data_IF_957088148833
#
_entry.id   IF_957088148833
#
_cell.length_a   1.000
_cell.length_b   1.000
_cell.length_c   1.000
_cell.angle_alpha   90.00
_cell.angle_beta   90.00
_cell.angle_gamma   90.00
#
_symmetry.space_group_name_H-M   'P 1'
#
loop_
_entity.id
_entity.type
_entity.pdbx_description
1 polymer ?
#
# COMPACT_ATOMS: atom_id res chain seq x y z
N UNK A 1 -3.33 -18.32 -11.21
CA UNK A 1 -4.59 -17.68 -10.92
C UNK A 1 -5.27 -16.16 -10.58
N UNK A 2 -4.29 -15.47 -11.29
CA UNK A 2 -4.15 -13.95 -11.39
C UNK A 2 -4.98 -13.61 -12.39
N UNK A 3 -4.77 -14.41 -13.80
CA UNK A 3 -5.53 -14.35 -14.72
C UNK A 3 -7.63 -14.29 -14.56
N UNK A 4 -7.67 -15.07 -14.14
CA UNK A 4 -9.34 -15.79 -13.86
C UNK A 4 -9.92 -14.22 -12.77
N UNK A 5 -9.16 -13.93 -12.10
CA UNK A 5 -9.90 -12.33 -11.10
C UNK A 5 -9.76 -11.55 -11.83
N UNK A 6 -9.40 -11.60 -12.95
CA UNK A 6 -9.21 -9.75 -14.23
C UNK A 6 -10.03 -10.14 -14.57
N UNK A 7 -10.56 -11.49 -14.87
CA UNK A 7 -11.70 -11.77 -16.01
C UNK A 7 -13.18 -11.59 -15.48
N UNK A 8 -13.14 -11.88 -13.79
CA UNK A 8 -14.22 -11.22 -13.29
C UNK A 8 -14.61 -10.24 -12.32
N UNK A 9 -13.51 -9.29 -13.34
CA UNK A 9 -13.67 -7.62 -12.47
C UNK A 9 -12.91 -7.25 -11.30
N UNK A 10 -11.98 -8.28 -10.92
CA UNK A 10 -11.77 -8.15 -9.12
C UNK A 10 -9.94 -7.33 -9.98
N UNK A 11 -9.53 -6.23 -8.51
CA UNK A 11 -8.18 -5.76 -9.42
C UNK A 11 -6.81 -6.72 -8.44
N UNK A 12 -6.15 -6.29 -8.81
CA UNK A 12 -4.84 -7.12 -8.27
C UNK A 12 -3.79 -5.67 -7.91
N UNK A 13 -3.54 -5.55 -6.27
CA UNK A 13 -2.66 -5.03 -5.67
C UNK A 13 -1.44 -6.01 -5.04
N UNK A 14 -0.59 -5.38 -5.06
CA UNK A 14 1.10 -6.56 -4.62
C UNK A 14 2.10 -5.82 -4.06
N UNK A 15 2.67 -6.18 -3.26
CA UNK A 15 3.78 -5.81 -2.75
C UNK A 15 4.97 -6.98 -3.10
N UNK A 16 5.78 -6.43 -3.27
CA UNK A 16 6.98 -7.50 -4.18
C UNK A 16 8.05 -7.17 -3.06
N UNK A 17 8.47 -6.54 -2.55
CA UNK A 17 10.09 -6.44 -2.07
C UNK A 17 10.96 -6.16 -2.24
N UNK A 18 11.03 -5.88 -3.82
CA UNK A 18 11.55 -5.66 -4.97
C UNK A 18 11.25 -4.38 -5.70
N UNK A 19 12.19 -3.87 -6.35
CA UNK A 19 12.01 -2.53 -7.02
C UNK A 19 10.94 -3.18 -8.86
N UNK A 20 10.86 -2.15 -9.31
CA UNK A 20 10.09 -2.84 -10.85
C UNK A 20 10.95 -3.06 -11.60
N UNK A 21 12.40 -1.74 -11.65
CA UNK A 21 13.97 -2.24 -12.36
C UNK A 21 14.05 -3.27 -12.05
N UNK A 22 14.66 -4.29 -10.88
CA UNK A 22 14.66 -5.57 -10.78
C UNK A 22 14.43 -6.42 -11.30
N UNK A 23 12.69 -6.09 -11.46
CA UNK A 23 12.12 -7.14 -11.84
C UNK A 23 11.84 -7.53 -13.17
N UNK A 24 12.08 -6.70 -13.70
CA UNK A 24 12.24 -6.02 -15.18
C UNK A 24 13.85 -6.46 -15.86
N UNK A 25 14.27 -6.22 -14.90
CA UNK A 25 15.80 -6.75 -15.65
C UNK A 25 15.68 -8.56 -15.27
N UNK A 26 15.08 -8.45 -14.28
CA UNK A 26 15.40 -10.62 -14.91
C UNK A 26 14.75 -11.25 -16.20
N UNK A 27 14.52 -10.30 -16.82
CA UNK A 27 13.49 -10.58 -18.38
C UNK A 27 12.68 -11.87 -18.40
N UNK A 28 11.95 -12.49 -17.37
CA UNK A 28 11.14 -13.57 -16.31
C UNK A 28 10.28 -13.50 -17.36
N UNK A 29 9.44 -14.39 -17.79
CA UNK A 29 8.55 -14.27 -18.59
C UNK A 29 6.90 -14.61 -17.32
N UNK A 30 7.12 -15.21 -16.15
CA UNK A 30 6.38 -15.39 -15.81
C UNK A 30 6.28 -14.37 -14.90
N UNK A 31 7.36 -13.37 -14.41
CA UNK A 31 6.87 -11.86 -13.93
C UNK A 31 6.63 -10.72 -14.54
N UNK A 32 6.77 -10.98 -16.07
CA UNK A 32 6.30 -9.87 -16.60
C UNK A 32 4.17 -10.28 -16.85
N UNK A 33 4.21 -11.81 -16.98
CA UNK A 33 2.93 -12.27 -17.04
C UNK A 33 2.32 -11.50 -15.69
N UNK A 34 2.82 -11.58 -14.61
CA UNK A 34 2.33 -10.93 -13.47
C UNK A 34 2.22 -9.68 -13.67
N UNK A 35 3.28 -9.31 -13.75
CA UNK A 35 3.02 -7.56 -13.47
C UNK A 35 2.15 -6.72 -14.85
N UNK A 36 1.99 -7.32 -15.52
CA UNK A 36 0.66 -7.11 -16.98
C UNK A 36 -0.54 -7.67 -16.36
N UNK A 37 -0.82 -8.31 -14.88
CA UNK A 37 -2.08 -8.65 -14.70
C UNK A 37 -2.09 -7.90 -13.00
N UNK A 38 -1.13 -7.41 -12.83
CA UNK A 38 -1.29 -6.34 -11.41
C UNK A 38 -1.58 -4.67 -11.92
N UNK A 39 -2.31 -4.59 -11.35
CA UNK A 39 -2.85 -3.07 -11.32
C UNK A 39 -2.15 -1.63 -10.51
N UNK A 40 -2.09 -2.14 -9.29
CA UNK A 40 -1.03 -1.84 -8.51
C UNK A 40 -0.02 -2.29 -7.88
N UNK A 41 1.25 -2.05 -8.12
CA UNK A 41 2.45 -2.38 -7.32
C UNK A 41 3.10 -1.58 -6.78
N UNK A 42 3.64 -1.89 -5.12
CA UNK A 42 4.56 -1.26 -4.39
C UNK A 42 5.84 -1.64 -4.23
N UNK A 43 6.54 -1.30 -4.81
CA UNK A 43 8.18 -1.30 -4.62
C UNK A 43 8.93 -1.57 -3.94
N UNK A 44 9.92 -2.24 -3.51
CA UNK A 44 11.20 -1.93 -2.84
C UNK A 44 11.03 -2.58 -1.28
N UNK A 45 12.30 -3.12 -0.82
CA UNK A 45 11.79 -3.49 0.70
C UNK A 45 11.39 -2.32 1.99
N UNK A 46 10.60 -2.57 2.86
CA UNK A 46 10.41 -1.97 3.92
C UNK A 46 11.70 -1.63 4.61
N UNK A 47 12.17 -0.01 4.83
CA UNK A 47 13.45 0.01 5.71
C UNK A 47 12.78 1.07 6.70
N UNK A 48 13.17 0.77 7.76
CA UNK A 48 12.82 1.56 9.36
C UNK A 48 13.46 2.35 9.68
N UNK A 49 14.90 3.01 8.96
CA UNK A 49 14.81 3.96 8.86
C UNK A 49 14.47 5.37 8.39
N UNK A 50 13.29 4.77 7.41
CA UNK A 50 12.51 5.35 6.31
C UNK A 50 11.15 5.16 6.60
N UNK A 51 10.69 4.87 7.65
CA UNK A 51 9.32 4.73 7.66
C UNK A 51 8.24 6.05 7.91
N UNK A 52 7.13 5.57 6.99
CA UNK A 52 6.45 6.96 7.31
C UNK A 52 5.16 6.68 6.83
N UNK A 53 4.13 7.28 7.14
CA UNK A 53 2.75 6.83 7.55
C UNK A 53 2.24 7.40 5.63
N UNK A 54 2.53 6.82 4.75
CA UNK A 54 2.08 7.34 3.92
C UNK A 54 1.31 6.01 3.17
N UNK A 55 0.38 6.58 2.18
CA UNK A 55 -1.02 5.35 2.08
C UNK A 55 -0.26 4.40 0.95
N UNK A 56 -0.61 3.23 1.61
CA UNK A 56 -0.27 2.05 1.19
C UNK A 56 1.23 1.65 1.04
N UNK A 57 1.92 2.55 1.87
CA UNK A 57 3.59 2.16 1.77
C UNK A 57 4.42 2.49 3.32
N UNK A 58 4.92 2.01 3.80
CA UNK A 58 5.62 2.01 5.31
C UNK A 58 6.77 2.62 5.36
N UNK A 59 7.49 2.91 4.27
CA UNK A 59 8.62 3.28 3.61
C UNK A 59 9.08 4.42 2.82
N UNK A 60 9.52 5.42 3.08
CA UNK A 60 9.93 6.18 1.53
C UNK A 60 10.60 5.80 0.30
N UNK A 61 11.48 4.64 0.35
CA UNK A 61 11.84 4.10 -0.66
C UNK A 61 10.84 3.46 -1.19
N UNK A 62 9.63 3.28 -0.61
CA UNK A 62 8.63 2.07 -1.66
C UNK A 62 8.23 3.19 -2.41
N UNK A 63 7.95 2.86 -3.86
CA UNK A 63 7.05 3.66 -4.84
C UNK A 63 6.04 2.88 -5.21
N UNK A 64 4.80 3.79 -5.25
CA UNK A 64 3.52 3.17 -6.17
C UNK A 64 3.39 3.08 -7.37
N UNK A 65 3.15 1.76 -8.21
CA UNK A 65 2.98 1.67 -10.08
C UNK A 65 1.79 1.79 -9.79
N UNK A 66 1.35 2.57 -11.04
CA UNK A 66 -0.39 2.24 -11.41
C UNK A 66 -0.12 1.67 -12.68
N UNK A 67 0.26 0.12 -13.09
CA UNK A 67 0.32 -0.81 -14.08
C UNK A 67 -0.56 -0.77 -15.16
N UNK A 68 -1.75 -0.74 -14.91
CA UNK A 68 -3.24 -0.40 -16.04
C UNK A 68 -3.87 0.69 -15.47
N UNK A 69 -4.53 0.93 -16.46
CA UNK A 69 -5.42 2.28 -16.54
C UNK A 69 -6.27 2.58 -15.36
N UNK A 70 -6.84 1.31 -14.99
CA UNK A 70 -8.17 1.24 -13.68
C UNK A 70 -8.17 2.31 -12.54
N UNK A 71 -6.83 2.45 -11.83
CA UNK A 71 -6.36 3.10 -11.05
C UNK A 71 -5.45 4.61 -11.27
N UNK A 72 -5.18 4.93 -12.52
CA UNK A 72 -4.14 5.76 -13.03
C UNK A 72 -4.88 7.01 -12.51
N UNK A 73 -5.73 7.30 -11.99
CA UNK A 73 -6.25 8.92 -11.74
C UNK A 73 -5.81 9.11 -10.23
N UNK A 74 -5.49 7.90 -9.30
CA UNK A 74 -5.19 7.97 -8.13
C UNK A 74 -3.70 8.57 -8.20
N UNK A 75 -2.82 8.21 -9.72
CA UNK A 75 -1.40 8.57 -9.36
C UNK A 75 -1.11 10.58 -8.85
N UNK A 76 -1.96 11.14 -8.87
CA UNK A 76 -1.84 12.32 -8.90
C UNK A 76 -2.37 12.85 -7.32
N UNK A 77 -2.98 12.05 -6.50
CA UNK A 77 -2.89 12.54 -5.38
C UNK A 77 -2.47 10.83 -4.49
N UNK A 78 -1.55 10.22 -4.91
CA UNK A 78 -1.24 9.51 -3.66
C UNK A 78 -0.15 9.87 -3.04
N UNK A 79 0.55 10.77 -3.55
CA UNK A 79 1.30 11.57 -1.68
C UNK A 79 0.60 12.44 -1.01
N UNK A 80 -0.56 13.19 -1.57
CA UNK A 80 -1.10 13.83 -0.69
C UNK A 80 -1.79 13.96 0.49
N UNK A 81 -2.67 12.00 0.14
CA UNK A 81 -3.49 11.79 0.86
C UNK A 81 -2.65 10.98 2.07
N UNK A 82 -2.60 11.02 3.62
CA UNK A 82 -1.85 10.21 4.57
C UNK A 82 -2.63 8.97 4.53
N UNK A 83 -1.51 8.41 5.53
CA UNK A 83 -1.78 6.59 5.83
C UNK A 83 -3.20 6.57 6.45
N UNK A 84 -4.15 5.80 6.35
CA UNK A 84 -5.53 5.40 7.00
C UNK A 84 -4.97 4.51 7.82
N UNK A 85 -5.29 4.98 9.17
CA UNK A 85 -5.55 3.98 10.57
C UNK A 85 -7.31 3.85 10.60
N UNK A 86 -7.01 2.48 10.74
CA UNK A 86 -8.24 1.40 11.47
C UNK A 86 -8.99 1.39 12.59
N UNK A 87 -10.02 1.84 13.03
CA UNK A 87 -9.81 1.89 14.78
C UNK A 87 -11.05 1.12 14.55
N UNK A 88 -10.79 -0.22 15.46
CA UNK A 88 -12.44 -1.23 15.73
C UNK A 88 -12.56 -0.88 17.28
N UNK A 89 -13.43 -1.09 17.70
CA UNK A 89 -14.18 -0.74 18.99
C UNK A 89 -15.07 -2.14 18.93
N UNK A 90 -15.53 -2.83 20.44
CA UNK A 90 -16.01 -3.73 20.26
C UNK A 90 -16.64 -3.39 22.10
N UNK A 91 -17.67 -4.11 22.79
CA UNK A 91 -17.73 -4.00 24.23
C UNK A 91 -16.91 -4.07 25.07
N UNK A 92 -15.75 -4.97 24.62
CA UNK A 92 -14.75 -4.83 25.67
C UNK A 92 -13.06 -4.65 24.70
N UNK A 93 -13.06 -4.60 23.58
CA UNK A 93 -11.76 -4.35 22.96
C UNK A 93 -11.77 -2.65 22.08
N UNK A 94 -10.57 -1.93 22.13
CA UNK A 94 -9.88 -1.29 21.33
C UNK A 94 -9.25 -2.04 20.08
N UNK A 95 -9.68 -2.38 19.20
CA UNK A 95 -7.88 -2.68 18.23
C UNK A 95 -7.72 -1.86 17.20
N UNK A 96 -6.86 -1.71 16.74
CA UNK A 96 -6.68 -0.64 15.76
C UNK A 96 -5.32 -0.99 14.57
N UNK A 97 -5.59 -1.26 13.40
CA UNK A 97 -4.73 -1.59 12.60
C UNK A 97 -4.32 -0.04 11.42
N UNK A 98 -2.90 -0.68 10.68
CA UNK A 98 -2.51 0.29 9.42
C UNK A 98 -1.38 1.06 10.44
N UNK A 99 -0.80 2.33 9.23
CA UNK A 99 0.35 2.83 10.02
C UNK A 99 -0.19 3.85 10.93
N UNK A 100 0.37 4.26 11.97
CA UNK A 100 0.10 5.23 12.97
C UNK A 100 1.04 6.45 12.61
N UNK A 101 0.35 7.76 12.67
CA UNK A 101 1.11 8.96 13.03
C UNK A 101 1.65 8.71 13.99
N UNK A 102 3.03 9.68 14.17
CA UNK A 102 3.79 9.80 15.38
C UNK A 102 2.64 10.02 16.51
N UNK A 103 2.30 10.38 17.73
CA UNK A 103 1.69 10.95 18.81
C UNK A 103 0.57 10.52 18.36
N UNK A 104 -0.15 9.90 18.08
CA UNK A 104 -1.50 9.46 17.64
C UNK A 104 -2.55 9.32 18.79
N UNK A 105 -1.79 8.32 19.52
CA UNK A 105 -2.48 7.70 20.36
C UNK A 105 -2.67 9.15 21.75
N UNK A 106 -1.46 9.46 21.84
CA UNK A 106 -1.45 10.96 22.93
C UNK A 106 -2.72 11.96 22.75
N UNK A 107 -2.87 12.16 21.28
CA UNK A 107 -3.54 13.42 20.86
C UNK A 107 -4.86 12.62 20.83
N UNK A 108 -5.16 11.61 20.55
CA UNK A 108 -6.59 11.01 20.73
C UNK A 108 -7.40 10.95 22.15
N UNK A 109 -5.74 10.50 23.01
CA UNK A 109 -6.53 10.35 24.63
C UNK A 109 -7.06 12.06 25.30
N UNK A 110 -5.77 12.99 24.86
CA UNK A 110 -6.32 14.29 25.14
C UNK A 110 -7.87 14.63 24.61
N UNK A 111 -8.44 14.25 23.10
CA UNK A 111 -9.85 14.77 22.57
C UNK A 111 -10.66 13.72 23.57
N UNK A 112 -10.61 12.78 23.81
CA UNK A 112 -11.29 11.92 25.06
C UNK A 112 -11.77 12.32 26.41
N UNK A 113 -10.57 13.17 26.93
CA UNK A 113 -10.82 13.84 27.68
C UNK A 113 -11.13 15.03 27.99
N UNK A 114 -11.95 15.93 26.62
CA UNK A 114 -12.83 17.01 26.88
C UNK A 114 -13.98 16.72 26.46
#
# INVERSE_FOLDING_TARGET
>A
MSTRLRDSGFSVFCFTGHTLEELQSRRDPDIDRLLRLTDILIDGPYLAEQAAALRWRGSRNQRVHFLTERYRALAVTIDDVPAEVELTLDDEHLSASGIWPPGFLERLKELLQS
#
